data_IF_106191272497
#
_entry.id   IF_106191272497
#
_cell.length_a   1.000
_cell.length_b   1.000
_cell.length_c   1.000
_cell.angle_alpha   90.00
_cell.angle_beta   90.00
_cell.angle_gamma   90.00
#
_symmetry.space_group_name_H-M   'P 1'
#
loop_
_entity.id
_entity.type
_entity.pdbx_description
1 polymer ?
#
# COMPACT_ATOMS: atom_id res chain seq x y z
N UNK A 1 -25.96 -6.82 26.14
CA UNK A 1 -26.73 -7.86 26.02
C UNK A 1 -25.60 -8.89 26.22
N UNK A 2 -25.75 -10.68 26.70
CA UNK A 2 -24.82 -11.85 26.39
C UNK A 2 -24.76 -12.03 25.49
N UNK A 3 -23.75 -12.55 24.53
CA UNK A 3 -23.32 -12.79 23.28
C UNK A 3 -24.25 -14.05 23.28
N UNK A 4 -24.44 -14.42 22.47
CA UNK A 4 -25.25 -15.95 22.10
C UNK A 4 -24.08 -17.19 21.88
N UNK A 5 -24.44 -18.54 22.40
CA UNK A 5 -22.94 -19.25 22.19
C UNK A 5 -22.53 -19.30 20.55
N UNK A 6 -23.44 -19.59 19.84
CA UNK A 6 -23.09 -19.16 18.50
C UNK A 6 -21.97 -17.96 18.67
N UNK A 7 -22.38 -16.89 18.41
CA UNK A 7 -21.93 -15.64 18.71
C UNK A 7 -20.16 -15.61 19.07
N UNK A 8 -20.23 -16.21 20.35
CA UNK A 8 -18.81 -16.29 21.06
C UNK A 8 -18.11 -17.69 20.62
N UNK A 9 -19.04 -18.55 19.71
CA UNK A 9 -18.00 -19.13 19.16
C UNK A 9 -17.61 -18.77 17.83
N UNK A 10 -18.06 -17.81 17.01
CA UNK A 10 -17.56 -17.30 15.89
C UNK A 10 -16.51 -16.31 15.98
N UNK A 11 -16.76 -15.42 16.96
CA UNK A 11 -15.18 -14.04 17.91
C UNK A 11 -14.60 -15.64 18.14
N UNK A 12 -14.18 -16.66 18.73
CA UNK A 12 -13.14 -17.46 19.06
C UNK A 12 -12.71 -17.96 17.94
N UNK A 13 -13.78 -18.30 16.94
CA UNK A 13 -12.98 -19.23 14.97
C UNK A 13 -12.18 -17.33 14.84
N UNK A 14 -12.83 -16.41 14.82
CA UNK A 14 -11.88 -15.70 14.07
C UNK A 14 -10.69 -15.38 14.59
N UNK A 15 -11.01 -15.05 16.12
CA UNK A 15 -9.78 -14.72 17.31
C UNK A 15 -8.35 -15.94 16.86
N UNK A 16 -8.62 -16.77 16.44
CA UNK A 16 -7.74 -18.20 16.44
C UNK A 16 -7.12 -17.52 15.02
N UNK A 17 -7.85 -17.27 13.95
CA UNK A 17 -7.69 -17.38 12.43
C UNK A 17 -6.58 -16.17 12.59
N UNK A 18 -7.22 -15.37 12.94
CA UNK A 18 -6.10 -14.38 13.39
C UNK A 18 -4.67 -14.11 13.78
N UNK A 19 -4.39 -14.98 14.57
CA UNK A 19 -3.45 -15.22 15.88
C UNK A 19 -2.73 -16.24 14.76
N UNK A 20 -3.50 -17.15 13.85
CA UNK A 20 -2.57 -18.05 12.67
C UNK A 20 -1.85 -17.59 11.46
N UNK A 21 -2.87 -16.17 11.37
CA UNK A 21 -2.35 -15.36 10.30
C UNK A 21 -0.71 -14.56 10.91
N UNK A 22 -0.74 -13.80 12.18
CA UNK A 22 -0.02 -13.11 12.68
C UNK A 22 1.28 -13.89 13.00
N UNK A 23 1.41 -14.86 14.00
CA UNK A 23 1.92 -15.39 14.28
C UNK A 23 2.69 -16.90 13.56
N UNK A 24 1.51 -17.53 12.56
CA UNK A 24 2.11 -18.55 11.61
C UNK A 24 1.29 -19.77 12.63
N UNK A 25 1.96 -20.97 11.99
CA UNK A 25 1.34 -21.95 12.41
C UNK A 25 1.51 -22.51 14.12
N UNK A 26 0.56 -22.34 14.79
CA UNK A 26 0.31 -22.67 16.43
C UNK A 26 0.22 -24.41 16.35
N UNK A 27 0.63 -24.62 17.54
CA UNK A 27 0.11 -25.62 18.77
C UNK A 27 -0.84 -25.40 19.45
N UNK A 28 -2.02 -26.30 19.31
CA UNK A 28 -3.35 -25.88 20.18
C UNK A 28 -2.70 -25.61 22.25
N UNK A 29 -1.55 -26.38 22.50
CA UNK A 29 -1.41 -25.30 23.66
C UNK A 29 -1.24 -23.86 23.44
N UNK A 30 -0.84 -23.28 22.27
CA UNK A 30 -0.40 -22.06 22.49
C UNK A 30 -1.13 -21.43 21.94
N UNK A 31 -2.21 -22.11 20.94
CA UNK A 31 -3.74 -20.93 20.46
C UNK A 31 -4.38 -21.02 22.27
N UNK A 32 -3.83 -22.25 23.27
CA UNK A 32 -5.18 -21.71 24.53
C UNK A 32 -4.39 -20.88 25.65
N UNK A 33 -3.17 -20.60 24.84
CA UNK A 33 -2.56 -19.76 25.62
C UNK A 33 -2.89 -18.10 25.14
N UNK A 34 -3.22 -18.01 24.30
CA UNK A 34 -2.76 -16.85 23.32
C UNK A 34 -4.36 -16.56 23.30
N UNK A 35 -5.40 -17.15 23.09
CA UNK A 35 -6.64 -16.64 23.11
C UNK A 35 -7.18 -17.03 24.65
N UNK A 36 -6.62 -17.45 25.80
CA UNK A 36 -7.35 -17.44 26.91
C UNK A 36 -7.97 -18.78 27.25
N UNK A 37 -8.38 -19.44 26.08
CA UNK A 37 -9.46 -20.44 26.01
C UNK A 37 -9.49 -21.69 26.98
N UNK A 38 -10.31 -22.80 27.34
CA UNK A 38 -10.04 -23.78 27.77
C UNK A 38 -9.89 -25.31 26.72
N UNK A 39 -8.92 -25.60 26.90
CA UNK A 39 -8.26 -26.76 26.47
C UNK A 39 -9.57 -27.64 25.27
N UNK A 40 -10.70 -28.21 26.02
CA UNK A 40 -11.62 -28.15 25.25
C UNK A 40 -11.92 -27.64 24.07
N UNK A 41 -12.41 -26.28 24.20
CA UNK A 41 -12.80 -25.24 23.71
C UNK A 41 -11.60 -24.90 22.23
N UNK A 42 -10.27 -25.28 22.88
CA UNK A 42 -9.69 -25.16 21.53
C UNK A 42 -9.61 -26.24 20.54
N UNK A 43 -9.76 -27.59 20.97
CA UNK A 43 -9.63 -29.17 20.73
C UNK A 43 -11.44 -28.74 19.06
N UNK A 44 -12.41 -28.18 20.00
CA UNK A 44 -13.72 -28.18 19.34
C UNK A 44 -12.85 -27.05 18.15
N UNK A 45 -13.00 -25.96 18.37
CA UNK A 45 -12.39 -24.77 17.88
C UNK A 45 -11.34 -25.45 16.79
N UNK A 46 -11.08 -26.05 16.60
CA UNK A 46 -9.60 -26.65 16.03
C UNK A 46 -10.32 -27.68 14.89
N UNK A 47 -11.09 -28.27 15.06
CA UNK A 47 -11.75 -29.74 14.90
C UNK A 47 -12.94 -29.02 13.87
N UNK A 48 -13.24 -27.59 14.07
CA UNK A 48 -14.24 -26.95 13.61
C UNK A 48 -13.76 -26.13 12.16
N UNK A 49 -12.52 -25.51 12.29
CA UNK A 49 -11.75 -24.96 11.38
C UNK A 49 -11.28 -25.75 10.52
N UNK A 50 -10.54 -26.92 10.76
CA UNK A 50 -10.25 -27.95 9.86
C UNK A 50 -11.21 -28.31 9.21
N UNK A 51 -12.85 -28.34 9.69
CA UNK A 51 -13.92 -29.06 9.02
C UNK A 51 -13.95 -28.35 8.08
N UNK A 52 -14.09 -27.10 8.10
CA UNK A 52 -14.32 -26.03 6.76
C UNK A 52 -13.53 -25.67 6.28
N UNK A 53 -12.10 -26.58 6.20
CA UNK A 53 -11.18 -26.37 5.04
C UNK A 53 -9.93 -24.69 5.73
N UNK A 54 -10.68 -24.29 6.21
CA UNK A 54 -9.83 -22.74 6.67
C UNK A 54 -8.06 -23.26 7.54
N UNK A 55 -8.65 -24.00 8.31
CA UNK A 55 -7.26 -24.90 9.18
C UNK A 55 -6.54 -26.51 8.43
N UNK A 56 -5.46 -26.25 8.65
CA UNK A 56 -4.84 -27.80 8.48
C UNK A 56 -3.62 -28.07 9.39
N UNK A 57 -3.28 -29.09 9.77
CA UNK A 57 -2.09 -29.62 10.29
C UNK A 57 -0.92 -29.55 8.85
N UNK A 58 0.11 -28.32 9.11
CA UNK A 58 1.30 -28.27 8.95
C UNK A 58 2.51 -28.77 9.17
N UNK A 59 2.34 -29.91 10.47
CA UNK A 59 3.55 -30.02 10.17
C UNK A 59 3.56 -30.33 12.16
N UNK A 60 4.36 -30.82 13.12
CA UNK A 60 4.94 -31.10 14.36
C UNK A 60 5.92 -30.39 14.95
N UNK A 61 5.75 -29.96 16.06
CA UNK A 61 6.77 -29.70 17.06
C UNK A 61 7.68 -30.86 17.42
N UNK A 62 9.02 -31.28 16.77
CA UNK A 62 10.05 -31.89 17.15
C UNK A 62 10.80 -31.14 18.15
N UNK A 63 10.83 -31.49 19.17
CA UNK A 63 11.64 -31.07 20.68
C UNK A 63 12.34 -32.17 21.14
N UNK A 64 13.45 -31.64 21.34
CA UNK A 64 14.36 -32.56 22.81
C UNK A 64 13.99 -32.98 24.29
N UNK A 65 12.63 -32.94 23.91
CA UNK A 65 11.58 -33.24 25.48
C UNK A 65 11.28 -34.25 25.00
N UNK A 66 11.18 -35.29 26.26
CA UNK A 66 10.24 -36.43 26.21
C UNK A 66 8.89 -35.96 26.20
N UNK A 67 8.00 -36.37 25.46
CA UNK A 67 6.71 -35.88 24.91
C UNK A 67 6.35 -36.53 23.97
N UNK A 68 4.67 -36.72 23.53
CA UNK A 68 4.42 -36.91 22.09
C UNK A 68 4.77 -35.60 21.50
N UNK A 69 5.00 -35.68 20.23
CA UNK A 69 4.82 -33.94 19.65
C UNK A 69 3.71 -33.69 19.32
N UNK A 70 3.37 -32.54 19.48
CA UNK A 70 2.11 -31.34 19.20
C UNK A 70 2.56 -30.92 17.66
N UNK A 71 0.82 -31.23 17.30
CA UNK A 71 0.33 -30.83 15.96
C UNK A 71 0.40 -29.13 15.75
N UNK A 72 1.17 -28.61 15.44
CA UNK A 72 1.31 -28.01 14.46
C UNK A 72 -0.09 -27.22 13.14
N UNK A 73 -0.89 -26.36 13.60
CA UNK A 73 -2.12 -26.36 12.72
C UNK A 73 -1.89 -24.79 12.26
N UNK A 74 -1.82 -24.51 10.83
CA UNK A 74 -1.99 -23.40 10.13
C UNK A 74 -3.15 -22.92 8.74
N UNK A 75 -3.24 -21.80 8.80
CA UNK A 75 -4.44 -21.48 7.98
C UNK A 75 -3.45 -21.89 6.43
N UNK A 76 -4.54 -22.64 5.77
CA UNK A 76 -4.60 -23.28 4.50
C UNK A 76 -4.89 -21.97 3.17
N UNK A 77 -3.48 -21.98 2.78
CA UNK A 77 -3.03 -20.84 2.14
C UNK A 77 -3.72 -20.88 0.94
N UNK A 78 -3.79 -21.94 0.08
CA UNK A 78 -4.41 -22.20 -1.37
C UNK A 78 -6.11 -22.17 -1.13
N UNK A 79 -6.82 -21.97 0.00
CA UNK A 79 -8.15 -21.63 0.19
C UNK A 79 -8.76 -20.77 -1.06
N UNK A 80 -8.01 -19.13 -0.81
CA UNK A 80 -8.33 -18.81 -1.91
C UNK A 80 -7.23 -17.49 -2.56
N UNK A 81 -7.48 -17.55 -3.92
CA UNK A 81 -6.08 -16.78 -5.08
C UNK A 81 -6.71 -15.29 -5.02
N UNK A 82 -6.20 -14.50 -4.79
CA UNK A 82 -6.08 -12.54 -4.43
C UNK A 82 -4.90 -12.37 -5.58
N UNK A 83 -5.86 -11.43 -6.41
CA UNK A 83 -4.75 -10.38 -7.29
C UNK A 83 -4.67 -8.58 -6.74
N UNK A 84 -4.07 -8.29 -7.09
CA UNK A 84 -3.62 -7.07 -7.11
C UNK A 84 -3.40 -6.24 -7.94
N UNK A 85 -3.87 -5.23 -8.78
CA UNK A 85 -3.53 -4.10 -9.83
C UNK A 85 -2.70 -3.21 -9.15
N UNK A 86 -1.86 -2.20 -9.96
CA UNK A 86 -1.14 -1.03 -9.82
C UNK A 86 -1.41 -0.22 -11.30
N UNK A 87 -2.21 0.55 -11.55
CA UNK A 87 -2.60 0.69 -12.54
C UNK A 87 -1.73 2.65 -12.61
N UNK A 88 -0.98 2.59 -13.32
CA UNK A 88 0.06 4.19 -13.21
C UNK A 88 -0.56 4.25 -14.58
N UNK A 89 -0.09 5.65 -14.89
CA UNK A 89 -0.47 5.92 -16.81
C UNK A 89 0.26 5.64 -17.37
N UNK A 90 1.57 4.81 -17.49
CA UNK A 90 2.26 4.19 -18.87
C UNK A 90 2.55 2.62 -18.23
N UNK A 91 1.60 1.92 -17.59
CA UNK A 91 1.86 0.41 -17.36
C UNK A 91 1.16 0.06 -16.47
N UNK A 92 0.32 -0.95 -16.40
CA UNK A 92 -0.29 -1.97 -15.32
C UNK A 92 0.53 -3.08 -14.91
N UNK A 93 1.19 -2.89 -13.26
CA UNK A 93 1.57 -4.14 -12.79
C UNK A 93 0.45 -5.25 -12.01
N UNK A 94 0.56 -6.47 -12.08
CA UNK A 94 -0.19 -7.33 -11.43
C UNK A 94 0.72 -8.18 -10.90
N UNK A 95 0.12 -8.75 -9.58
CA UNK A 95 0.15 -9.88 -8.87
C UNK A 95 -0.66 -10.46 -8.24
N UNK A 96 -0.56 -12.68 -8.16
CA UNK A 96 -1.78 -13.01 -7.46
C UNK A 96 -0.90 -13.60 -6.46
N UNK A 97 -1.76 -13.62 -5.68
CA UNK A 97 -1.37 -14.23 -4.26
C UNK A 97 -2.52 -14.98 -3.62
N UNK A 98 -1.84 -15.99 -2.96
CA UNK A 98 -2.46 -16.70 -1.69
C UNK A 98 -3.68 -16.07 -0.57
N UNK A 99 -4.08 -17.17 0.15
CA UNK A 99 -5.12 -16.28 1.08
C UNK A 99 -4.12 -15.67 2.32
N UNK A 100 -3.01 -16.04 2.43
CA UNK A 100 -1.66 -15.37 3.38
C UNK A 100 -1.20 -13.56 3.36
N UNK A 101 -0.75 -13.89 1.39
CA UNK A 101 -0.35 -12.85 0.91
C UNK A 101 0.95 -12.94 0.38
N UNK A 102 0.97 -14.19 0.36
CA UNK A 102 2.37 -14.53 -0.40
C UNK A 102 2.22 -14.57 -1.95
N UNK A 103 3.31 -14.15 -2.47
CA UNK A 103 3.06 -13.81 -3.78
C UNK A 103 3.60 -14.98 -4.78
N UNK A 104 2.36 -15.77 -5.42
CA UNK A 104 2.26 -17.00 -6.16
C UNK A 104 3.16 -16.51 -7.83
N UNK A 105 2.80 -15.55 -8.40
CA UNK A 105 2.90 -14.84 -9.76
C UNK A 105 2.89 -13.29 -9.74
N UNK A 106 3.74 -12.88 -10.77
CA UNK A 106 3.96 -11.03 -10.76
C UNK A 106 4.11 -10.92 -12.83
N UNK A 107 3.22 -10.13 -13.20
CA UNK A 107 3.78 -9.21 -14.35
C UNK A 107 3.55 -7.88 -14.30
N UNK A 108 4.09 -7.25 -15.50
CA UNK A 108 3.81 -5.78 -15.94
C UNK A 108 3.48 -5.82 -17.44
N UNK A 109 2.40 -5.48 -17.59
CA UNK A 109 2.32 -4.68 -19.14
C UNK A 109 2.84 -3.16 -18.87
N UNK A 110 3.53 -2.88 -20.19
CA UNK A 110 3.89 -1.33 -20.12
C UNK A 110 2.67 -0.96 -21.11
N UNK A 111 2.26 0.45 -20.89
CA UNK A 111 0.95 1.11 -21.87
C UNK A 111 1.51 2.46 -22.76
N UNK A 112 1.62 2.29 -24.04
CA UNK A 112 2.36 3.69 -24.22
C UNK A 112 1.18 5.04 -24.57
N UNK A 113 1.21 5.90 -24.62
CA UNK A 113 0.65 6.97 -24.64
C UNK A 113 -0.12 7.41 -25.73
N UNK A 114 0.32 6.23 -26.64
CA UNK A 114 -0.39 6.06 -28.16
C UNK A 114 -1.44 5.12 -27.63
N UNK A 115 -1.58 4.59 -27.08
CA UNK A 115 -2.19 3.67 -26.58
C UNK A 115 -3.79 3.91 -26.59
N UNK A 116 -4.89 3.38 -27.32
CA UNK A 116 -5.66 3.67 -27.84
C UNK A 116 -6.55 2.83 -26.39
N UNK A 117 -8.41 3.33 -25.87
CA UNK A 117 -8.71 3.15 -24.36
C UNK A 117 -8.70 1.41 -24.38
N UNK A 118 -9.48 0.69 -25.70
CA UNK A 118 -9.82 -0.36 -25.60
C UNK A 118 -8.66 -1.37 -25.47
N UNK A 119 -7.80 -1.02 -26.22
CA UNK A 119 -6.84 -2.27 -26.50
C UNK A 119 -5.78 -2.08 -24.81
N UNK A 120 -5.59 -0.94 -24.15
CA UNK A 120 -5.01 -0.97 -22.67
C UNK A 120 -5.86 -1.56 -22.05
N UNK A 121 -7.30 -1.20 -21.81
CA UNK A 121 -8.06 -2.31 -21.17
C UNK A 121 -7.92 -3.74 -21.49
N UNK A 122 -8.41 -4.27 -22.90
CA UNK A 122 -7.84 -5.86 -22.98
C UNK A 122 -6.65 -6.35 -23.06
N UNK A 123 -5.52 -5.65 -23.10
CA UNK A 123 -4.36 -5.72 -22.63
C UNK A 123 -3.81 -6.47 -20.77
N UNK A 124 -4.42 -5.07 -20.31
CA UNK A 124 -4.64 -5.29 -18.64
C UNK A 124 -5.63 -6.64 -18.03
N UNK A 125 -6.43 -6.94 -18.65
CA UNK A 125 -7.54 -7.59 -18.05
C UNK A 125 -6.97 -9.06 -18.83
N UNK A 126 -6.18 -9.28 -20.11
CA UNK A 126 -5.32 -10.59 -20.55
C UNK A 126 -4.24 -10.61 -19.63
N UNK A 127 -3.25 -9.40 -19.36
CA UNK A 127 -2.58 -9.41 -18.55
C UNK A 127 -2.82 -10.55 -16.84
N UNK A 128 -3.90 -10.01 -16.02
CA UNK A 128 -4.49 -10.31 -14.74
C UNK A 128 -5.06 -12.13 -15.12
N UNK A 129 -5.50 -12.06 -16.46
CA UNK A 129 -5.92 -13.80 -16.26
C UNK A 129 -4.95 -14.73 -16.91
N UNK A 130 -3.55 -14.24 -17.68
CA UNK A 130 -2.35 -15.15 -17.95
C UNK A 130 -1.88 -15.37 -16.51
N UNK A 131 -1.57 -14.05 -15.52
CA UNK A 131 -0.55 -14.07 -14.09
C UNK A 131 -1.37 -15.37 -12.93
N UNK A 132 -2.75 -15.13 -13.69
CA UNK A 132 -3.33 -15.80 -12.64
C UNK A 132 -3.32 -17.26 -12.61
N UNK A 133 -3.38 -17.49 -14.24
CA UNK A 133 -3.11 -19.03 -14.75
C UNK A 133 -1.70 -19.56 -14.00
N UNK A 134 -0.61 -18.77 -14.40
CA UNK A 134 0.45 -18.98 -14.01
C UNK A 134 0.63 -19.18 -12.30
N UNK A 135 -0.22 -18.56 -11.22
CA UNK A 135 -0.49 -18.64 -10.17
C UNK A 135 -1.16 -20.18 -10.15
N UNK A 136 -1.67 -20.77 -10.80
CA UNK A 136 -2.22 -21.76 -10.50
C UNK A 136 -3.83 -21.70 -10.08
N UNK A 137 -4.12 -20.34 -10.21
CA UNK A 137 -5.11 -19.63 -9.62
C UNK A 137 -6.84 -20.04 -10.55
N UNK A 138 -8.02 -21.04 -10.25
CA UNK A 138 -8.60 -21.43 -11.02
C UNK A 138 -10.19 -20.28 -11.22
N UNK A 139 -9.36 -19.56 -9.87
CA UNK A 139 -10.78 -18.89 -9.26
C UNK A 139 -10.09 -17.69 -8.35
N UNK A 140 -10.21 -16.23 -8.68
CA UNK A 140 -9.61 -15.27 -7.83
C UNK A 140 -11.24 -14.74 -6.72
N UNK A 141 -10.98 -14.82 -5.77
CA UNK A 141 -11.63 -14.27 -4.48
C UNK A 141 -11.94 -12.55 -4.67
N UNK A 142 -10.70 -12.32 -4.26
CA UNK A 142 -10.24 -10.72 -4.40
C UNK A 142 -9.76 -10.17 -5.29
N UNK A 143 -9.93 -8.80 -5.75
CA UNK A 143 -9.31 -8.23 -6.50
C UNK A 143 -9.26 -6.73 -5.67
N UNK A 144 -7.83 -6.09 -5.50
CA UNK A 144 -7.45 -4.88 -5.13
C UNK A 144 -7.07 -4.37 -6.47
N UNK A 145 -7.31 -3.07 -6.77
CA UNK A 145 -7.36 -2.18 -7.81
C UNK A 145 -6.21 -0.78 -7.28
N UNK A 146 -5.11 -0.66 -7.25
CA UNK A 146 -4.31 1.10 -7.00
C UNK A 146 -4.85 1.69 -8.08
N UNK A 147 -5.03 2.84 -8.62
CA UNK A 147 -5.48 3.77 -9.38
C UNK A 147 -5.47 5.09 -8.99
N UNK A 148 -4.32 5.86 -9.72
CA UNK A 148 -4.33 7.43 -9.58
C UNK A 148 -5.78 7.72 -9.71
N UNK A 149 -6.24 9.13 -8.72
CA UNK A 149 -7.49 9.80 -8.24
C UNK A 149 -8.44 9.88 -7.70
N UNK A 150 -9.30 10.12 -7.84
CA UNK A 150 -10.43 10.30 -6.88
C UNK A 150 -11.52 9.50 -6.52
N UNK A 151 -11.36 8.23 -5.49
CA UNK A 151 -11.78 6.95 -5.47
C UNK A 151 -13.31 7.55 -4.55
N UNK A 152 -14.53 7.84 -4.77
CA UNK A 152 -15.53 7.90 -3.82
C UNK A 152 -15.59 6.99 -2.84
N UNK A 153 -15.85 7.57 -1.79
CA UNK A 153 -15.89 6.94 -0.93
C UNK A 153 -17.18 6.21 -0.36
N UNK A 154 -18.16 6.78 -1.00
CA UNK A 154 -19.39 6.32 -0.65
C UNK A 154 -19.69 4.50 -2.26
N UNK A 155 -19.46 5.24 -2.92
CA UNK A 155 -19.84 4.16 -4.38
C UNK A 155 -18.24 2.99 -4.64
N UNK A 156 -17.32 3.55 -4.11
CA UNK A 156 -16.15 3.07 -4.54
C UNK A 156 -15.45 3.21 -5.85
N UNK A 157 -16.49 4.31 -6.35
CA UNK A 157 -15.86 4.72 -8.38
C UNK A 157 -14.94 5.19 -8.62
N UNK A 158 -14.03 5.41 -9.32
CA UNK A 158 -12.91 6.20 -10.03
C UNK A 158 -13.26 7.14 -10.42
N UNK A 159 -12.99 8.50 -10.28
CA UNK A 159 -13.96 9.90 -10.48
C UNK A 159 -13.23 10.23 -11.74
N UNK A 160 -13.96 11.23 -12.58
CA UNK A 160 -13.12 11.47 -13.42
C UNK A 160 -12.11 12.76 -12.83
N UNK A 161 -10.92 13.32 -12.98
CA UNK A 161 -9.95 13.94 -12.78
C UNK A 161 -9.17 14.28 -13.65
N UNK A 162 -8.30 15.94 -13.96
CA UNK A 162 -7.61 16.20 -14.95
C UNK A 162 -6.63 15.33 -14.75
N UNK A 163 -5.83 14.81 -15.70
CA UNK A 163 -4.21 14.29 -15.94
C UNK A 163 -4.24 12.96 -15.55
N UNK A 164 -5.49 12.11 -15.65
CA UNK A 164 -5.48 10.83 -15.52
C UNK A 164 -5.86 10.19 -16.88
N UNK A 165 -5.76 9.37 -17.55
CA UNK A 165 -5.92 8.43 -18.99
C UNK A 165 -7.19 7.91 -18.85
N UNK A 166 -8.36 8.14 -19.96
CA UNK A 166 -9.45 7.45 -19.27
C UNK A 166 -10.09 6.09 -19.65
N UNK A 167 -8.97 5.68 -20.01
CA UNK A 167 -8.52 4.13 -19.77
C UNK A 167 -8.23 3.09 -18.76
N UNK A 168 -8.00 4.22 -17.42
CA UNK A 168 -8.10 3.52 -16.03
C UNK A 168 -9.86 3.37 -15.40
N UNK A 169 -10.47 4.32 -15.90
CA UNK A 169 -11.98 3.85 -15.35
C UNK A 169 -12.34 3.42 -15.97
N UNK A 170 -11.98 3.08 -17.73
CA UNK A 170 -12.77 2.05 -18.01
C UNK A 170 -12.64 0.56 -18.20
N UNK A 171 -10.73 0.39 -17.23
CA UNK A 171 -10.31 -0.90 -16.99
C UNK A 171 -11.37 -1.33 -16.11
N UNK A 172 -11.09 -0.09 -14.89
CA UNK A 172 -11.48 -0.63 -13.14
C UNK A 172 -13.26 -0.97 -13.67
N UNK A 173 -14.23 -0.50 -14.05
CA UNK A 173 -15.78 -0.83 -14.47
C UNK A 173 -15.57 -2.12 -15.86
N UNK A 174 -14.66 -2.68 -16.58
CA UNK A 174 -14.69 -3.31 -17.15
C UNK A 174 -14.17 -5.01 -16.03
N UNK A 175 -13.17 -4.59 -15.22
CA UNK A 175 -12.85 -5.90 -14.85
C UNK A 175 -13.83 -6.03 -13.31
N UNK A 176 -14.92 -4.94 -12.70
CA UNK A 176 -15.97 -5.45 -12.06
C UNK A 176 -16.97 -5.52 -12.75
N UNK A 177 -16.79 -5.67 -14.07
CA UNK A 177 -18.52 -6.43 -15.06
C UNK A 177 -17.51 -7.90 -15.18
N UNK A 178 -16.64 -8.15 -15.58
CA UNK A 178 -15.90 -8.95 -15.64
C UNK A 178 -15.92 -10.80 -15.15
N UNK A 179 -15.26 -9.85 -13.77
CA UNK A 179 -14.99 -10.80 -13.11
C UNK A 179 -15.64 -11.29 -11.68
N UNK A 180 -15.66 -12.48 -11.72
CA UNK A 180 -16.63 -13.17 -10.68
C UNK A 180 -16.03 -13.04 -9.23
N UNK A 181 -15.75 -11.63 -8.83
CA UNK A 181 -14.42 -11.30 -7.34
C UNK A 181 -14.82 -10.44 -7.39
N UNK A 182 -14.45 -10.25 -5.52
CA UNK A 182 -15.24 -8.70 -4.91
C UNK A 182 -13.92 -7.71 -6.05
N UNK A 183 -14.01 -6.89 -6.19
CA UNK A 183 -13.18 -5.52 -6.94
C UNK A 183 -12.85 -4.89 -5.91
N UNK A 184 -12.20 -4.06 -5.53
CA UNK A 184 -11.53 -3.36 -4.55
C UNK A 184 -10.47 -2.15 -5.34
N UNK A 185 -11.39 -0.68 -5.14
CA UNK A 185 -10.51 0.17 -5.97
C UNK A 185 -10.49 1.32 -4.56
N UNK A 186 -8.99 1.66 -4.61
CA UNK A 186 -8.19 2.65 -3.70
C UNK A 186 -7.35 4.06 -4.74
N UNK A 187 -7.07 4.96 -4.01
CA UNK A 187 -6.46 5.32 -4.47
C UNK A 187 -4.94 4.95 -4.34
N UNK A 188 -3.95 5.04 -5.19
CA UNK A 188 -2.65 4.48 -5.42
C UNK A 188 -1.92 4.82 -3.97
N UNK A 189 -1.48 6.08 -3.46
CA UNK A 189 -1.13 6.58 -2.33
C UNK A 189 -1.56 5.86 -0.91
N UNK A 190 -2.98 6.01 -0.88
CA UNK A 190 -3.85 5.29 0.37
C UNK A 190 -3.34 4.13 0.70
N UNK A 191 -3.10 2.97 -0.51
CA UNK A 191 -2.57 1.56 -0.63
C UNK A 191 -1.21 1.47 -0.35
N UNK A 192 -0.31 2.38 -0.58
CA UNK A 192 1.20 2.35 -0.43
C UNK A 192 0.99 2.86 1.39
N UNK A 193 0.14 3.47 1.43
CA UNK A 193 0.54 3.93 3.49
C UNK A 193 -0.24 2.55 4.12
N UNK A 194 -1.10 2.18 3.44
CA UNK A 194 -1.70 0.08 4.09
C UNK A 194 -0.09 -0.59 4.04
N UNK A 195 0.47 -0.73 2.81
CA UNK A 195 1.93 -1.38 2.96
C UNK A 195 2.71 -0.80 3.97
N UNK A 196 2.94 0.65 3.74
CA UNK A 196 3.92 1.35 5.30
C UNK A 196 3.20 0.78 6.32
N UNK A 197 2.50 0.61 6.90
CA UNK A 197 1.77 0.54 7.78
C UNK A 197 1.96 -1.04 8.47
N UNK A 198 1.87 -1.90 7.76
CA UNK A 198 1.68 -3.29 7.72
C UNK A 198 3.34 -3.72 7.84
N UNK A 199 3.96 -3.73 6.55
CA UNK A 199 5.36 -4.28 6.16
C UNK A 199 6.16 -3.05 5.86
N UNK A 200 6.18 -1.72 6.26
CA UNK A 200 7.31 -0.61 6.12
C UNK A 200 7.65 0.36 7.33
N UNK A 201 8.21 1.21 6.89
CA UNK A 201 8.73 2.51 7.95
C UNK A 201 7.89 2.59 8.91
N UNK A 202 6.79 2.19 8.87
CA UNK A 202 5.45 2.56 9.78
C UNK A 202 4.94 1.58 10.56
N UNK A 203 5.22 0.37 10.83
CA UNK A 203 4.78 -0.65 11.54
C UNK A 203 4.83 -0.89 12.53
N UNK A 204 6.54 -0.04 12.92
CA UNK A 204 6.17 -0.78 14.57
C UNK A 204 5.73 0.57 15.47
N UNK A 205 4.51 1.73 14.99
CA UNK A 205 3.91 2.73 15.34
C UNK A 205 2.49 1.70 15.86
N UNK A 206 2.26 1.08 15.51
CA UNK A 206 1.03 0.28 16.19
C UNK A 206 -0.03 0.85 15.39
N UNK A 207 -0.94 1.16 16.80
CA UNK A 207 -2.25 2.15 15.61
C UNK A 207 -2.11 3.25 15.33
N UNK A 208 -0.96 3.74 15.17
CA UNK A 208 -0.17 5.10 15.58
C UNK A 208 -0.83 6.28 14.16
N UNK A 209 -0.57 6.99 14.05
CA UNK A 209 -1.10 8.25 13.13
C UNK A 209 0.39 8.66 12.38
N UNK A 210 0.30 8.55 11.26
CA UNK A 210 1.25 8.86 10.45
C UNK A 210 0.97 9.06 8.90
N UNK A 211 1.67 9.92 8.46
CA UNK A 211 1.49 10.61 7.09
C UNK A 211 2.10 9.90 6.18
N UNK A 212 2.37 9.56 4.68
CA UNK A 212 2.68 8.82 3.70
C UNK A 212 2.78 10.45 3.23
N UNK A 213 4.03 10.57 3.14
CA UNK A 213 4.60 11.36 1.34
C UNK A 213 5.10 10.76 0.27
N UNK A 214 3.97 10.85 -1.21
CA UNK A 214 4.22 9.94 -1.95
C UNK A 214 4.70 10.51 -3.09
N UNK A 215 6.01 10.36 -3.54
CA UNK A 215 6.89 11.10 -4.25
C UNK A 215 7.43 10.17 -5.46
N UNK A 216 6.71 10.38 -6.64
CA UNK A 216 6.62 9.15 -7.73
C UNK A 216 6.87 10.03 -8.99
N UNK A 217 6.00 10.21 -10.06
CA UNK A 217 6.12 11.38 -11.33
C UNK A 217 4.93 12.35 -10.56
N UNK A 218 4.10 12.30 -10.00
CA UNK A 218 3.08 13.28 -9.26
C UNK A 218 3.57 13.18 -7.96
N UNK A 219 3.10 14.06 -6.98
CA UNK A 219 3.14 13.70 -5.71
C UNK A 219 1.82 14.17 -4.89
N UNK A 220 1.71 13.08 -3.92
CA UNK A 220 0.16 12.70 -2.79
C UNK A 220 1.02 12.95 -1.38
N UNK A 221 -0.33 12.99 -0.63
CA UNK A 221 -0.08 12.34 0.49
C UNK A 221 -1.20 11.53 0.62
N UNK A 222 -1.44 10.38 1.70
CA UNK A 222 -2.34 9.50 2.38
C UNK A 222 -1.98 9.88 4.35
N UNK A 223 -2.91 10.04 4.88
CA UNK A 223 -3.33 10.23 6.40
C UNK A 223 -3.63 9.10 6.47
N UNK A 224 -2.86 8.55 7.97
CA UNK A 224 -3.60 7.38 9.01
C UNK A 224 -3.75 7.70 9.68
N UNK A 225 -5.09 7.89 10.06
CA UNK A 225 -4.62 8.26 11.84
C UNK A 225 -5.53 7.18 12.48
N UNK A 226 -4.51 6.80 13.73
CA UNK A 226 -5.40 5.80 14.59
C UNK A 226 -5.59 4.91 13.66
N UNK A 227 -4.58 4.37 13.16
CA UNK A 227 -3.91 3.31 12.30
C UNK A 227 -5.52 2.79 11.06
N UNK A 228 -6.20 3.87 10.96
CA UNK A 228 -7.31 3.89 9.80
C UNK A 228 -6.27 4.97 8.84
N UNK A 229 -6.68 4.46 7.21
CA UNK A 229 -6.31 6.09 6.02
C UNK A 229 -7.61 6.44 6.10
N UNK A 230 -7.51 7.77 6.20
CA UNK A 230 -8.37 9.15 6.14
C UNK A 230 -8.43 9.05 4.38
N UNK A 231 -10.05 8.85 4.06
CA UNK A 231 -10.19 9.11 2.73
C UNK A 231 -10.85 10.37 2.58
N UNK A 232 -11.16 10.68 2.94
CA UNK A 232 -12.28 12.61 3.16
C UNK A 232 -13.45 12.56 2.69
N UNK A 233 -14.31 13.54 2.71
CA UNK A 233 -15.56 13.34 2.45
C UNK A 233 -15.51 13.12 1.15
N UNK A 234 -14.48 13.52 -0.13
CA UNK A 234 -14.66 13.76 -1.30
C UNK A 234 -13.53 12.51 -2.39
N UNK A 235 -13.15 11.00 -0.88
CA UNK A 235 -11.77 10.99 -1.38
C UNK A 235 -10.87 11.64 -1.63
N UNK A 236 -10.70 12.61 -1.60
CA UNK A 236 -9.65 13.99 -2.01
C UNK A 236 -8.62 14.24 -0.29
N UNK A 237 -9.19 13.36 0.68
CA UNK A 237 -7.79 13.92 1.73
C UNK A 237 -6.47 13.43 1.26
N UNK A 238 -5.32 14.05 1.34
CA UNK A 238 -4.12 13.91 0.69
C UNK A 238 -3.72 14.72 -0.79
N UNK A 239 -4.34 15.22 -1.75
CA UNK A 239 -3.92 16.16 -2.63
C UNK A 239 -3.15 17.11 -2.53
N UNK A 240 -2.38 16.89 -1.76
CA UNK A 240 -1.13 18.13 -1.32
C UNK A 240 -0.63 18.69 -2.58
N UNK A 241 -0.78 18.37 -3.60
CA UNK A 241 0.02 18.60 -4.87
C UNK A 241 -1.11 19.73 -5.10
N UNK A 242 -2.01 19.96 -4.55
CA UNK A 242 -2.84 21.10 -5.07
C UNK A 242 -2.45 22.28 -3.83
N UNK A 243 -1.82 21.94 -2.67
CA UNK A 243 -1.37 22.64 -1.96
C UNK A 243 -0.73 24.20 -2.27
N UNK A 244 -1.75 25.19 -1.97
CA UNK A 244 -1.10 26.62 -2.13
C UNK A 244 0.76 26.63 -1.43
N UNK A 245 1.69 26.96 -2.13
CA UNK A 245 3.12 26.93 -1.42
C UNK A 245 3.60 28.33 -1.89
N UNK A 246 4.48 28.98 -1.32
CA UNK A 246 5.55 30.27 -1.37
C UNK A 246 6.27 29.92 -2.19
N UNK A 247 6.44 31.12 -3.16
CA UNK A 247 7.37 30.97 -4.38
C UNK A 247 7.06 30.60 -5.52
N UNK A 248 5.38 30.36 -5.80
CA UNK A 248 5.43 30.10 -6.87
C UNK A 248 4.14 31.19 -7.87
N UNK A 249 3.94 31.59 -8.68
CA UNK A 249 3.74 32.85 -9.73
C UNK A 249 2.20 32.69 -9.06
N UNK A 250 1.59 31.47 -9.14
CA UNK A 250 0.11 31.41 -9.29
C UNK A 250 -0.09 30.37 -8.60
N UNK A 251 -1.49 30.24 -7.98
CA UNK A 251 -2.65 29.63 -7.68
C UNK A 251 -2.77 28.40 -8.69
N UNK A 252 -2.43 27.00 -7.55
CA UNK A 252 -3.80 26.04 -7.99
C UNK A 252 -4.67 26.02 -8.57
N UNK A 253 -5.48 25.51 -9.82
CA UNK A 253 -6.69 25.85 -9.76
C UNK A 253 -7.69 24.38 -9.63
N UNK A 254 -9.20 24.24 -9.64
CA UNK A 254 -9.80 22.68 -9.53
C UNK A 254 -9.10 21.90 -10.33
N UNK A 255 -8.65 22.14 -11.70
CA UNK A 255 -8.30 21.48 -12.77
C UNK A 255 -6.67 20.89 -13.01
N UNK A 256 -6.17 22.11 -12.22
CA UNK A 256 -4.77 22.09 -12.83
C UNK A 256 -3.57 22.23 -11.44
N UNK A 257 -2.60 21.46 -10.99
CA UNK A 257 -1.96 21.78 -9.64
C UNK A 257 -0.83 22.80 -9.77
N UNK A 258 -0.51 23.14 -11.15
CA UNK A 258 0.44 24.45 -11.01
C UNK A 258 0.21 25.49 -10.29
N UNK A 259 1.17 25.68 -9.83
CA UNK A 259 1.23 26.55 -8.56
C UNK A 259 1.14 26.61 -7.21
N UNK A 260 0.73 25.35 -6.85
CA UNK A 260 0.55 23.69 -5.72
C UNK A 260 1.92 23.48 -5.16
N UNK A 261 2.51 22.46 -4.17
CA UNK A 261 3.01 21.78 -4.34
C UNK A 261 3.88 21.11 -5.36
N UNK A 262 3.07 20.53 -5.97
CA UNK A 262 3.29 19.92 -7.35
C UNK A 262 4.45 20.49 -8.14
N UNK A 263 4.73 21.93 -8.25
CA UNK A 263 5.70 22.74 -8.88
C UNK A 263 6.75 22.69 -8.21
N UNK A 264 6.45 22.02 -6.74
CA UNK A 264 7.69 22.08 -5.89
C UNK A 264 8.70 20.93 -5.85
N UNK A 265 7.99 19.99 -5.72
CA UNK A 265 7.81 18.17 -5.58
C UNK A 265 7.76 16.83 -6.53
N UNK A 266 6.95 17.17 -7.76
CA UNK A 266 6.70 16.55 -9.10
C UNK A 266 8.09 16.11 -9.82
N UNK A 267 8.04 15.35 -10.48
CA UNK A 267 9.24 14.42 -11.10
C UNK A 267 9.90 15.52 -12.03
N UNK A 268 9.23 16.25 -12.35
CA UNK A 268 9.74 17.27 -13.62
C UNK A 268 10.18 18.46 -13.38
N UNK A 269 10.02 18.74 -12.01
CA UNK A 269 10.42 20.17 -11.04
C UNK A 269 11.75 19.12 -10.03
N UNK A 270 11.72 18.19 -9.43
CA UNK A 270 12.77 17.68 -9.26
C UNK A 270 14.24 17.61 -10.33
N UNK A 271 13.32 17.00 -11.41
CA UNK A 271 14.53 17.10 -12.54
C UNK A 271 15.00 18.76 -12.93
N UNK A 272 14.19 20.00 -13.09
CA UNK A 272 14.41 21.06 -13.62
C UNK A 272 15.66 21.68 -12.04
N UNK A 273 15.44 21.00 -10.91
CA UNK A 273 16.37 21.57 -9.49
C UNK A 273 17.76 20.69 -9.80
N UNK A 274 17.61 19.21 -10.15
CA UNK A 274 18.94 18.48 -10.56
C UNK A 274 19.77 19.00 -11.86
N UNK A 275 19.02 19.57 -12.98
CA UNK A 275 19.84 20.59 -13.94
C UNK A 275 20.66 21.37 -13.48
N UNK A 276 19.86 22.40 -12.42
CA UNK A 276 20.48 23.62 -12.22
C UNK A 276 21.87 23.57 -11.58
N UNK A 277 22.16 22.43 -10.56
CA UNK A 277 23.08 21.73 -10.16
C UNK A 277 24.46 20.77 -10.95
N UNK A 278 23.37 21.05 -12.22
CA UNK A 278 24.22 20.17 -13.37
C UNK A 278 24.48 18.59 -12.60
N UNK A 279 23.19 17.60 -12.45
CA UNK A 279 22.88 16.63 -12.15
C UNK A 279 22.22 16.21 -13.01
N UNK A 280 22.69 15.09 -14.02
CA UNK A 280 21.66 13.87 -15.03
C UNK A 280 21.70 12.88 -14.99
N UNK A 281 20.72 11.93 -14.87
CA UNK A 281 20.92 10.55 -15.34
C UNK A 281 19.72 10.10 -15.74
N UNK A 282 19.87 8.53 -16.11
CA UNK A 282 18.65 8.03 -17.09
C UNK A 282 18.19 7.79 -15.74
N UNK A 283 16.93 7.25 -16.22
CA UNK A 283 15.69 6.61 -15.69
C UNK A 283 15.99 4.94 -15.92
N UNK A 284 15.62 4.15 -15.17
CA UNK A 284 15.43 2.88 -15.24
C UNK A 284 13.64 2.54 -15.65
N UNK A 285 13.43 1.60 -17.13
CA UNK A 285 12.03 1.46 -17.22
C UNK A 285 11.15 1.51 -16.19
N UNK A 286 10.30 2.41 -16.49
CA UNK A 286 8.60 2.34 -15.54
C UNK A 286 9.57 2.89 -13.99
N UNK A 287 10.32 3.61 -14.17
CA UNK A 287 10.91 4.69 -12.57
C UNK A 287 10.67 6.14 -13.12
N UNK A 288 9.67 6.90 -12.52
CA UNK A 288 10.13 8.79 -12.64
C UNK A 288 11.55 8.98 -12.87
N UNK A 289 11.84 9.75 -13.60
CA UNK A 289 12.85 10.30 -13.69
C UNK A 289 13.58 11.36 -12.44
N UNK A 290 13.10 11.65 -11.65
CA UNK A 290 13.64 11.72 -10.48
C UNK A 290 14.17 11.01 -9.41
N UNK A 291 13.78 9.77 -9.63
CA UNK A 291 14.26 8.49 -8.80
C UNK A 291 15.85 8.80 -9.25
N UNK A 292 16.10 8.62 -10.18
CA UNK A 292 17.51 8.32 -11.01
C UNK A 292 18.23 9.67 -10.73
N UNK A 293 17.97 10.78 -10.95
CA UNK A 293 18.76 11.96 -10.30
C UNK A 293 18.82 11.84 -9.22
N UNK A 294 17.96 11.56 -8.25
CA UNK A 294 18.24 11.78 -6.48
C UNK A 294 19.35 10.41 -5.98
N UNK A 295 19.34 9.19 -6.62
CA UNK A 295 20.43 8.43 -6.63
C UNK A 295 21.76 8.86 -7.15
N UNK A 296 21.71 9.30 -8.43
CA UNK A 296 22.96 9.63 -8.90
C UNK A 296 23.79 10.85 -7.93
N UNK A 297 22.53 11.90 -7.41
CA UNK A 297 23.25 12.74 -6.26
C UNK A 297 23.90 12.12 -5.11
N UNK A 298 23.94 11.04 -4.77
CA UNK A 298 24.23 10.37 -2.97
C UNK A 298 25.82 10.05 -3.72
N UNK A 299 26.26 10.07 -4.92
CA UNK A 299 27.63 9.79 -5.45
C UNK A 299 28.24 11.18 -6.33
N UNK A 300 27.47 12.47 -6.11
CA UNK A 300 28.01 13.71 -7.18
C UNK A 300 28.76 13.90 -6.37
N UNK A 301 28.91 14.31 -4.65
CA UNK A 301 29.97 14.96 -3.93
C UNK A 301 29.49 16.31 -3.63
N UNK A 302 29.90 17.31 -3.67
CA UNK A 302 29.58 18.59 -3.04
C UNK A 302 28.10 18.78 -4.36
N UNK A 303 28.00 19.07 -5.33
CA UNK A 303 26.82 19.36 -5.75
C UNK A 303 25.63 18.36 -5.65
N UNK A 304 26.24 17.24 -5.42
CA UNK A 304 24.54 16.17 -5.19
C UNK A 304 24.32 16.71 -3.44
N UNK A 305 25.22 16.77 -2.70
CA UNK A 305 24.86 17.43 -1.19
C UNK A 305 24.06 18.91 -1.01
N UNK A 306 24.72 19.89 -2.53
CA UNK A 306 23.88 21.13 -2.64
C UNK A 306 22.37 20.91 -3.44
N UNK A 307 22.41 20.00 -4.24
CA UNK A 307 20.74 19.36 -5.01
C UNK A 307 19.65 18.69 -3.90
N UNK A 308 20.60 17.97 -3.09
CA UNK A 308 19.86 17.02 -2.12
C UNK A 308 19.12 18.08 -0.79
N UNK A 309 20.30 19.10 -0.05
CA UNK A 309 19.73 20.12 0.56
C UNK A 309 18.70 21.26 0.14
N UNK A 310 18.84 21.41 -1.54
CA UNK A 310 17.65 22.08 -2.47
C UNK A 310 16.07 21.35 -2.35
N UNK A 311 16.29 20.20 -2.43
CA UNK A 311 15.28 19.33 -2.37
C UNK A 311 14.70 18.93 -1.36
N UNK A 312 15.31 18.68 -0.14
CA UNK A 312 14.65 18.44 1.04
C UNK A 312 14.53 20.05 1.71
N UNK A 313 14.61 21.12 1.38
CA UNK A 313 13.61 22.54 1.59
C UNK A 313 12.78 22.34 0.78
N UNK A 314 12.58 22.32 -0.33
CA UNK A 314 11.53 21.97 -0.67
C UNK A 314 9.90 21.53 -0.14
N UNK A 315 10.58 19.32 -0.37
CA UNK A 315 10.17 18.63 0.66
C UNK A 315 9.54 19.15 2.01
N UNK A 316 10.22 19.59 2.44
CA UNK A 316 9.91 20.28 3.93
C UNK A 316 8.94 21.56 4.44
N UNK A 317 8.48 22.05 2.92
CA UNK A 317 7.17 22.79 2.95
C UNK A 317 6.13 22.45 2.89
N UNK A 318 6.17 21.03 2.32
CA UNK A 318 4.63 19.99 2.54
C UNK A 318 4.64 19.12 3.48
N UNK A 319 5.63 18.83 3.85
CA UNK A 319 6.07 18.16 5.76
C UNK A 319 5.27 19.28 6.80
N UNK A 320 5.69 20.22 6.56
CA UNK A 320 5.59 21.28 7.76
C UNK A 320 4.03 21.87 7.66
N UNK A 321 3.56 21.85 6.55
CA UNK A 321 1.92 22.23 6.48
C UNK A 321 0.92 20.87 6.91
N UNK A 322 1.57 19.52 6.43
CA UNK A 322 0.42 18.52 7.30
C UNK A 322 1.04 18.35 8.62
N UNK A 323 1.99 18.58 8.94
CA UNK A 323 2.15 18.44 10.45
C UNK A 323 1.84 19.49 11.39
N UNK A 324 1.60 20.89 10.85
CA UNK A 324 0.55 22.12 11.32
C UNK A 324 -0.49 21.53 11.19
N UNK A 325 -1.37 21.10 10.90
CA UNK A 325 -2.54 20.66 10.69
C UNK A 325 -3.14 19.48 11.68
N UNK A 326 -1.86 18.30 11.60
CA UNK A 326 -2.13 17.11 12.07
C UNK A 326 -1.28 16.50 13.13
N UNK A 327 -0.16 17.23 13.20
CA UNK A 327 0.75 16.66 14.55
C UNK A 327 0.74 15.16 14.46
N UNK A 328 1.51 14.78 13.11
CA UNK A 328 1.58 12.99 13.07
C UNK A 328 1.76 12.96 13.57
N UNK A 329 3.15 13.17 14.35
CA UNK A 329 4.56 12.67 15.31
C UNK A 329 5.49 12.18 13.95
N UNK A 330 4.92 11.54 12.74
CA UNK A 330 6.52 10.49 11.34
C UNK A 330 5.10 11.31 10.34
N UNK A 331 6.15 11.35 9.30
CA UNK A 331 6.67 11.51 8.03
C UNK A 331 6.58 10.33 7.35
N UNK A 332 5.91 9.81 6.43
CA UNK A 332 6.96 8.07 5.22
C UNK A 332 7.63 9.18 4.25
N UNK A 333 8.61 9.25 3.70
CA UNK A 333 8.67 9.84 2.20
C UNK A 333 8.27 8.41 1.47
N UNK A 334 7.90 8.28 0.94
CA UNK A 334 7.41 7.02 -0.18
C UNK A 334 7.63 7.48 -1.43
N UNK A 335 7.16 6.47 -2.16
CA UNK A 335 7.64 6.72 -3.58
C UNK A 335 8.86 6.04 -4.36
N UNK A 336 9.24 5.96 -5.34
CA UNK A 336 10.04 5.85 -6.04
C UNK A 336 11.53 6.87 -5.68
N UNK A 337 11.14 8.05 -5.34
CA UNK A 337 11.93 9.46 -5.52
C UNK A 337 12.25 9.22 -3.63
N UNK A 338 11.00 8.99 -2.86
CA UNK A 338 11.70 8.96 -1.69
C UNK A 338 12.44 7.59 -1.17
N UNK A 339 12.30 6.56 -1.56
CA UNK A 339 13.28 5.38 -1.52
C UNK A 339 14.64 5.79 -2.19
N UNK A 340 14.35 6.38 -3.43
CA UNK A 340 16.09 6.59 -3.86
C UNK A 340 16.92 7.61 -3.14
N UNK A 341 15.79 8.63 -2.56
CA UNK A 341 16.72 9.53 -1.47
C UNK A 341 16.94 8.83 -0.47
N UNK A 342 16.50 7.81 0.16
CA UNK A 342 17.25 6.98 1.22
C UNK A 342 16.82 7.95 3.07
N UNK A 343 17.63 7.33 3.98
CA UNK A 343 17.87 7.72 5.10
C UNK A 343 18.54 8.89 4.94
N UNK A 344 18.83 9.07 4.20
CA UNK A 344 20.14 10.71 3.99
C UNK A 344 19.00 12.26 3.84
N UNK A 345 18.33 11.65 2.63
CA UNK A 345 17.24 12.98 2.01
C UNK A 345 16.05 13.17 3.17
N UNK A 346 15.68 12.05 3.96
CA UNK A 346 14.98 11.81 4.76
C UNK A 346 15.44 12.89 6.74
N UNK A 347 16.71 12.43 6.40
CA UNK A 347 17.37 13.41 7.58
C UNK A 347 17.26 14.53 7.41
N UNK A 348 17.61 15.39 5.84
CA UNK A 348 17.80 16.60 5.58
C UNK A 348 16.05 16.88 5.65
N UNK A 349 15.59 16.56 5.40
CA UNK A 349 14.08 16.99 5.47
C UNK A 349 13.71 17.18 6.89
N UNK A 350 13.77 16.55 7.67
CA UNK A 350 13.53 16.58 9.05
C UNK A 350 14.24 17.41 9.57
N UNK A 351 15.87 18.09 9.52
CA UNK A 351 16.53 19.02 9.76
C UNK A 351 15.70 20.27 9.07
N UNK A 352 15.20 20.55 8.19
CA UNK A 352 14.38 21.62 7.51
C UNK A 352 13.15 21.68 8.35
N UNK A 353 12.52 20.88 8.69
CA UNK A 353 10.90 21.09 8.86
C UNK A 353 11.30 21.36 10.74
N UNK A 354 12.10 20.83 11.54
CA UNK A 354 13.00 21.52 12.96
C UNK A 354 13.13 22.82 13.04
N UNK A 355 13.53 23.09 11.74
CA UNK A 355 13.58 24.80 11.24
C UNK A 355 12.14 25.94 11.34
N UNK A 356 11.03 24.72 10.57
CA UNK A 356 10.11 25.57 10.45
C UNK A 356 8.52 24.97 11.10
N UNK A 357 8.60 24.27 12.10
CA UNK A 357 7.83 24.23 12.94
C UNK A 357 8.38 23.85 14.69
N UNK A 358 7.43 24.40 15.59
CA UNK A 358 8.26 23.49 16.62
C UNK A 358 7.84 22.25 17.10
N UNK A 359 6.42 21.46 16.28
CA UNK A 359 5.96 20.14 16.47
C UNK A 359 7.49 19.43 15.96
N UNK A 360 7.73 18.34 17.23
CA UNK A 360 8.56 17.05 16.66
C UNK A 360 7.56 16.06 15.98
N UNK A 361 8.71 16.09 14.49
CA UNK A 361 7.70 15.34 13.60
C UNK A 361 9.38 14.64 12.77
N UNK A 362 8.80 12.84 12.91
CA UNK A 362 10.14 12.42 12.72
C UNK A 362 9.99 12.18 11.43
N UNK A 363 11.15 12.08 10.59
CA UNK A 363 10.86 11.72 9.08
C UNK A 363 11.66 10.59 8.85
N UNK A 364 11.15 9.36 7.86
CA UNK A 364 12.07 8.77 7.46
C UNK A 364 11.36 7.98 6.15
N UNK A 365 12.75 7.09 5.49
CA UNK A 365 12.70 6.68 4.41
C UNK A 365 11.26 6.07 4.04
N UNK A 366 10.59 5.55 3.06
CA UNK A 366 10.10 4.51 2.90
C UNK A 366 11.37 2.95 2.51
N UNK A 367 11.14 1.96 2.86
CA UNK A 367 12.04 0.62 2.48
C UNK A 367 11.72 0.14 1.06
N UNK A 368 9.98 0.54 0.83
CA UNK A 368 9.23 -0.16 -0.17
C UNK A 368 9.55 -0.01 -1.40
N UNK A 369 9.56 1.59 -1.54
CA UNK A 369 9.42 2.27 -3.09
C UNK A 369 8.44 2.12 -3.79
N UNK A 370 8.24 2.18 -5.02
CA UNK A 370 7.70 2.05 -6.26
C UNK A 370 6.50 0.77 -5.56
N UNK A 371 7.18 -0.10 -5.22
CA UNK A 371 6.43 -1.64 -4.86
C UNK A 371 4.98 -1.37 -3.90
N UNK A 372 5.51 -0.66 -2.98
CA UNK A 372 4.33 -0.12 -1.86
C UNK A 372 2.83 -0.07 -2.38
N UNK A 373 2.26 0.66 -3.82
CA UNK A 373 1.05 0.35 -4.36
C UNK A 373 0.43 -1.09 -4.52
N UNK A 374 1.22 -2.10 -5.01
CA UNK A 374 0.84 -3.03 -5.40
C UNK A 374 0.72 -3.87 -4.02
N UNK A 375 1.42 -4.21 -3.25
CA UNK A 375 1.87 -4.45 -1.83
C UNK A 375 0.55 -4.02 -1.08
N UNK A 376 0.66 -2.95 -1.08
CA UNK A 376 -1.28 -2.10 -0.41
C UNK A 376 -1.93 -2.98 -1.01
N UNK A 377 -2.26 -3.27 -2.00
CA UNK A 377 -3.72 -3.56 -2.93
C UNK A 377 -3.80 -5.17 -2.26
N UNK A 378 -2.61 -5.84 -2.82
CA UNK A 378 -2.99 -7.02 -2.16
C UNK A 378 -3.35 -7.17 -0.90
N UNK A 379 -2.60 -6.53 0.27
CA UNK A 379 -2.93 -6.66 1.54
C UNK A 379 -4.65 -6.32 1.67
N UNK A 380 -4.82 -5.21 0.98
CA UNK A 380 -6.57 -4.85 1.05
C UNK A 380 -7.41 -6.03 0.14
N UNK A 381 -7.06 -6.47 -0.89
CA UNK A 381 -7.64 -7.90 -1.33
C UNK A 381 -7.81 -8.87 -0.31
N UNK A 382 -6.67 -9.53 0.23
CA UNK A 382 -6.30 -10.40 1.37
C UNK A 382 -7.30 -10.14 2.29
N UNK A 383 -7.62 -8.84 3.04
CA UNK A 383 -8.00 -8.44 4.40
C UNK A 383 -9.75 -8.72 4.22
N UNK A 384 -10.02 -8.56 2.55
CA UNK A 384 -11.72 -8.73 2.62
C UNK A 384 -11.42 -10.04 2.36
N UNK A 385 -10.61 -10.85 1.64
CA UNK A 385 -10.82 -12.22 1.22
C UNK A 385 -10.80 -12.93 2.70
N UNK A 386 -10.45 -12.41 3.82
CA UNK A 386 -10.03 -12.87 5.52
C UNK A 386 -11.52 -12.50 5.82
N UNK A 387 -12.00 -11.21 5.56
CA UNK A 387 -13.31 -10.71 6.20
C UNK A 387 -14.54 -11.68 5.46
N UNK A 388 -14.99 -12.59 4.89
CA UNK A 388 -15.85 -12.90 4.04
C UNK A 388 -15.14 -14.61 4.38
N UNK A 389 -14.25 -14.87 4.37
CA UNK A 389 -14.13 -16.25 4.67
C UNK A 389 -13.73 -16.77 6.00
N UNK A 390 -13.67 -15.75 7.15
CA UNK A 390 -13.72 -15.74 8.51
C UNK A 390 -15.00 -15.43 9.18
N UNK A 391 -15.66 -15.05 8.28
CA UNK A 391 -17.10 -14.69 8.67
C UNK A 391 -17.71 -15.95 9.51
N UNK A 392 -18.60 -15.80 10.42
CA UNK A 392 -19.72 -17.10 10.61
C UNK A 392 -20.30 -17.18 9.91
N UNK A 393 -20.43 -19.20 9.63
CA UNK A 393 -21.87 -19.29 8.40
C UNK A 393 -22.52 -18.47 8.73
N UNK A 394 -23.42 -18.13 7.74
CA UNK A 394 -24.71 -17.55 7.50
C UNK A 394 -25.93 -19.01 7.78
#
# INVERSE_FOLDING_TARGET
>A
MAASPSTARAINDRLALELLQEEGPLTAGQLKTLTGLSRPTVADLVERLQGSGLVRIVGETGGARRGPNARLYGLVADRAHLAALDVRTQSVAVVVGDLLGATLAEAVLPIGGDTGIEPAVEGAAALLERTAREAGAVRLHSVGIGAPGLIDPVTGELRETSGVPAWHRRLVAALQERLPATVLVENETNLAAVAEQRAGAARDQGAGTFVLLWLGLGVGAALVLDGKVRRGASGGAGEIGFLPVPGTSQLPSATACDGGFHTLAGSAAICELAERHGLFADARPQEPPAAAVVRAAHAAGTAGDAFLDALAARLAVGAAAISAVLDPGRVVLGGEVGHAGGPELASRVEARLAEMSPLRTEVVASPLGGAAVLRGALLTARDAAQDDLFAPPV
#
